data_IF_972427836108
#
_entry.id   IF_972427836108
#
_cell.length_a   1.000
_cell.length_b   1.000
_cell.length_c   1.000
_cell.angle_alpha   90.00
_cell.angle_beta   90.00
_cell.angle_gamma   90.00
#
_symmetry.space_group_name_H-M   'P 1'
#
loop_
_entity.id
_entity.type
_entity.pdbx_description
1 polymer ?
#
# COMPACT_ATOMS: atom_id res chain seq x y z
N UNK A 1 -19.17 -75.89 64.83
CA UNK A 1 -18.13 -75.64 64.07
C UNK A 1 -18.40 -75.23 62.54
N UNK A 2 -19.48 -75.54 61.99
CA UNK A 2 -20.19 -75.26 60.74
C UNK A 2 -20.57 -73.98 59.98
N UNK A 3 -20.57 -73.18 61.41
CA UNK A 3 -21.29 -71.40 61.10
C UNK A 3 -19.92 -70.16 60.48
N UNK A 4 -19.10 -71.13 61.50
CA UNK A 4 -17.55 -70.45 60.65
C UNK A 4 -16.86 -70.25 59.47
N UNK A 5 -17.07 -71.42 58.96
CA UNK A 5 -17.01 -72.00 57.44
C UNK A 5 -18.01 -71.23 56.48
N UNK A 6 -18.95 -71.15 56.86
CA UNK A 6 -20.04 -70.24 55.74
C UNK A 6 -19.81 -68.58 56.02
N UNK A 7 -19.54 -68.15 57.12
CA UNK A 7 -19.05 -67.12 56.96
C UNK A 7 -17.77 -65.94 56.03
N UNK A 8 -16.99 -67.45 56.14
CA UNK A 8 -15.33 -66.91 55.59
C UNK A 8 -15.26 -66.87 53.75
N UNK A 9 -16.15 -68.08 53.29
CA UNK A 9 -16.86 -68.15 52.33
C UNK A 9 -17.47 -67.44 51.52
N UNK A 10 -18.45 -66.50 52.35
CA UNK A 10 -19.45 -65.69 52.21
C UNK A 10 -18.64 -63.77 51.95
N UNK A 11 -17.55 -63.75 53.41
CA UNK A 11 -16.80 -62.90 53.09
C UNK A 11 -15.70 -62.67 51.95
N UNK A 12 -15.14 -63.52 51.11
CA UNK A 12 -14.37 -63.96 50.14
C UNK A 12 -15.18 -63.97 49.07
N UNK A 13 -16.48 -64.56 48.39
CA UNK A 13 -17.00 -64.07 47.10
C UNK A 13 -17.80 -62.80 47.19
N UNK A 14 -17.49 -61.64 48.26
CA UNK A 14 -17.91 -60.68 48.65
C UNK A 14 -16.70 -59.74 48.09
N UNK A 15 -15.84 -60.23 48.16
CA UNK A 15 -14.28 -59.28 48.47
C UNK A 15 -14.16 -59.28 46.67
N UNK A 16 -14.04 -60.69 46.29
CA UNK A 16 -14.02 -61.11 44.80
C UNK A 16 -15.21 -60.11 44.09
N UNK A 17 -16.18 -60.46 44.14
CA UNK A 17 -17.50 -59.78 44.10
C UNK A 17 -17.30 -58.04 43.92
N UNK A 18 -16.85 -57.37 44.22
CA UNK A 18 -16.49 -55.79 44.84
C UNK A 18 -15.37 -55.72 43.62
N UNK A 19 -14.31 -56.56 43.85
CA UNK A 19 -13.32 -56.59 42.97
C UNK A 19 -13.30 -56.95 41.52
N UNK A 20 -14.17 -57.48 41.48
CA UNK A 20 -14.78 -57.81 39.70
C UNK A 20 -15.70 -56.67 39.66
N UNK A 21 -16.43 -55.89 40.15
CA UNK A 21 -17.31 -54.71 39.79
C UNK A 21 -16.74 -53.25 39.29
N UNK A 22 -15.16 -53.30 40.12
CA UNK A 22 -14.69 -51.77 40.04
C UNK A 22 -13.28 -52.19 38.64
N UNK A 23 -13.43 -53.09 37.90
CA UNK A 23 -12.50 -53.37 36.63
C UNK A 23 -13.35 -52.86 35.24
N UNK A 24 -15.02 -53.17 35.34
CA UNK A 24 -15.92 -53.02 34.72
C UNK A 24 -16.41 -51.38 34.13
N UNK A 25 -15.87 -50.45 35.34
CA UNK A 25 -16.69 -49.31 35.33
C UNK A 25 -15.05 -48.08 34.72
N UNK A 26 -13.97 -48.87 34.50
CA UNK A 26 -12.65 -47.95 33.65
C UNK A 26 -12.36 -47.81 32.38
N UNK A 27 -13.26 -48.42 31.53
CA UNK A 27 -13.52 -48.71 29.47
C UNK A 27 -14.24 -47.44 29.61
N UNK A 28 -15.45 -46.59 30.32
CA UNK A 28 -15.58 -45.41 30.23
C UNK A 28 -15.28 -44.11 30.09
N UNK A 29 -14.08 -44.19 31.42
CA UNK A 29 -13.67 -42.80 31.70
C UNK A 29 -12.72 -42.69 30.63
N UNK A 30 -11.84 -43.92 30.57
CA UNK A 30 -10.77 -43.48 29.26
C UNK A 30 -11.42 -43.75 28.17
N UNK A 31 -12.65 -43.74 27.41
CA UNK A 31 -12.98 -43.29 26.31
C UNK A 31 -13.43 -41.68 26.08
N UNK A 32 -14.26 -41.18 27.36
CA UNK A 32 -14.54 -39.76 27.17
C UNK A 32 -12.32 -38.97 27.06
N UNK A 33 -11.88 -39.87 27.32
CA UNK A 33 -10.76 -38.84 27.62
C UNK A 33 -9.68 -38.38 26.29
N UNK A 34 -9.89 -39.87 25.48
CA UNK A 34 -9.61 -39.58 24.15
C UNK A 34 -10.23 -38.96 23.10
N UNK A 35 -11.76 -38.95 23.39
CA UNK A 35 -12.63 -38.01 22.87
C UNK A 35 -12.27 -36.56 23.03
N UNK A 36 -11.98 -36.04 24.29
CA UNK A 36 -11.55 -34.92 24.86
C UNK A 36 -10.33 -34.32 24.31
N UNK A 37 -9.43 -35.23 24.21
CA UNK A 37 -7.82 -34.79 23.91
C UNK A 37 -8.35 -34.64 22.45
N UNK A 38 -9.19 -35.43 21.66
CA UNK A 38 -8.89 -35.11 20.46
C UNK A 38 -9.48 -33.87 19.67
N UNK A 39 -11.08 -33.27 20.81
CA UNK A 39 -11.47 -32.35 20.62
C UNK A 39 -10.80 -31.08 20.93
N UNK A 40 -9.69 -31.33 21.88
CA UNK A 40 -8.52 -30.13 22.46
C UNK A 40 -7.50 -30.11 21.08
N UNK A 41 -7.72 -30.91 20.71
CA UNK A 41 -6.63 -30.97 19.82
C UNK A 41 -7.09 -30.31 18.11
N UNK A 42 -8.09 -30.18 17.89
CA UNK A 42 -8.67 -30.10 16.75
C UNK A 42 -8.97 -28.68 17.02
N UNK A 43 -9.66 -28.18 18.30
CA UNK A 43 -9.68 -26.94 18.69
C UNK A 43 -8.64 -25.67 18.39
N UNK A 44 -7.14 -26.34 19.22
CA UNK A 44 -5.92 -25.88 19.20
C UNK A 44 -5.37 -25.53 17.53
N UNK A 45 -5.83 -26.67 17.04
CA UNK A 45 -5.14 -26.43 15.52
C UNK A 45 -6.02 -25.19 14.81
N UNK A 46 -7.57 -25.10 15.29
CA UNK A 46 -8.31 -24.18 14.41
C UNK A 46 -8.25 -22.84 15.05
N UNK A 47 -7.82 -23.12 16.65
CA UNK A 47 -7.06 -21.42 17.12
C UNK A 47 -6.15 -20.66 16.45
N UNK A 48 -5.00 -21.80 16.07
CA UNK A 48 -3.36 -21.74 15.46
C UNK A 48 -4.14 -21.23 14.32
N UNK A 49 -4.88 -21.71 13.54
CA UNK A 49 -5.32 -21.19 12.17
C UNK A 49 -5.84 -19.72 11.91
N UNK A 50 -6.47 -19.65 12.76
CA UNK A 50 -7.21 -18.58 12.89
C UNK A 50 -6.09 -17.44 13.19
N UNK A 51 -5.19 -17.72 14.25
CA UNK A 51 -4.37 -16.73 14.55
C UNK A 51 -2.96 -16.42 13.36
N UNK A 52 -2.78 -17.61 12.78
CA UNK A 52 -2.09 -17.80 11.20
C UNK A 52 -2.71 -16.67 10.39
N UNK A 53 -3.68 -16.89 9.90
CA UNK A 53 -4.44 -15.95 9.04
C UNK A 53 -4.73 -14.72 9.59
N UNK A 54 -4.87 -14.19 10.33
CA UNK A 54 -4.86 -12.63 11.23
C UNK A 54 -3.43 -12.05 11.53
N UNK A 55 -2.21 -13.38 11.36
CA UNK A 55 -1.16 -12.61 11.12
C UNK A 55 -0.45 -12.41 9.69
N UNK A 56 -1.41 -13.15 8.51
CA UNK A 56 -0.77 -13.31 7.79
C UNK A 56 -1.61 -12.07 6.91
N UNK A 57 -2.45 -11.32 7.22
CA UNK A 57 -3.63 -10.53 7.09
C UNK A 57 -2.82 -8.95 7.90
N UNK A 58 -2.17 -9.00 8.74
CA UNK A 58 -1.20 -8.12 8.72
C UNK A 58 0.11 -7.69 8.40
N UNK A 59 0.53 -8.87 8.17
CA UNK A 59 2.11 -8.83 7.26
C UNK A 59 1.55 -8.45 5.78
N UNK A 60 0.71 -8.72 5.14
CA UNK A 60 0.06 -8.52 4.02
C UNK A 60 -0.26 -7.22 3.72
N UNK A 61 -0.70 -5.91 4.66
CA UNK A 61 -0.89 -5.33 4.94
C UNK A 61 0.07 -4.54 5.03
N UNK A 62 1.03 -4.38 5.51
CA UNK A 62 2.11 -3.68 5.41
C UNK A 62 3.05 -3.77 4.40
N UNK A 63 3.54 -5.24 4.02
CA UNK A 63 4.01 -5.36 2.53
C UNK A 63 3.34 -4.78 1.51
N UNK A 64 1.92 -4.78 1.75
CA UNK A 64 1.03 -3.38 0.06
C UNK A 64 1.00 -2.14 0.58
N UNK A 65 1.63 -2.01 2.02
CA UNK A 65 2.04 0.06 2.07
C UNK A 65 3.36 -0.17 1.98
N UNK A 66 4.65 -0.86 2.11
CA UNK A 66 5.87 -0.76 1.56
C UNK A 66 5.96 -0.54 -0.10
N UNK A 67 5.21 -1.70 -0.35
CA UNK A 67 5.35 -1.97 -1.95
C UNK A 67 4.51 -0.17 -2.78
N UNK A 68 3.53 0.44 -2.21
CA UNK A 68 3.09 1.42 -2.53
C UNK A 68 3.86 2.68 -2.05
N UNK A 69 4.55 2.64 -1.21
CA UNK A 69 5.55 3.53 -0.76
C UNK A 69 6.97 3.84 -1.52
N UNK A 70 7.42 2.50 -2.26
CA UNK A 70 8.57 2.10 -3.02
C UNK A 70 8.09 2.99 -4.28
N UNK A 71 7.13 2.10 -4.82
CA UNK A 71 6.42 2.47 -6.25
C UNK A 71 6.10 4.13 -6.42
N UNK A 72 5.62 4.93 -5.21
CA UNK A 72 5.26 6.16 -5.08
C UNK A 72 6.81 6.96 -5.04
N UNK A 73 7.44 6.46 -4.37
CA UNK A 73 8.63 7.06 -3.59
C UNK A 73 9.90 7.24 -4.92
N UNK A 74 9.34 6.08 -6.15
CA UNK A 74 10.28 5.69 -7.61
C UNK A 74 9.77 6.47 -8.65
N UNK A 75 8.26 6.57 -8.12
CA UNK A 75 7.64 7.95 -9.34
C UNK A 75 7.85 9.63 -8.90
N UNK A 76 8.11 9.78 -7.49
CA UNK A 76 8.75 10.88 -7.16
C UNK A 76 10.10 11.06 -7.67
N UNK A 77 11.01 10.30 -7.44
CA UNK A 77 12.26 10.80 -7.87
C UNK A 77 12.60 10.65 -9.16
N UNK A 78 11.55 10.18 -10.60
CA UNK A 78 10.95 10.33 -11.75
C UNK A 78 11.04 11.48 -12.21
N UNK A 79 9.82 11.77 -11.80
CA UNK A 79 9.35 13.12 -11.68
C UNK A 79 10.51 14.59 -11.33
N UNK A 80 11.18 14.26 -10.43
CA UNK A 80 12.17 15.33 -9.58
C UNK A 80 13.53 15.08 -10.88
N UNK A 81 13.20 13.81 -11.27
CA UNK A 81 14.70 13.92 -11.95
C UNK A 81 14.31 14.55 -13.30
N UNK A 82 13.27 14.39 -13.90
CA UNK A 82 13.02 15.44 -15.08
C UNK A 82 12.57 16.49 -14.85
N UNK A 83 12.19 17.12 -14.18
CA UNK A 83 12.14 18.82 -13.62
C UNK A 83 13.59 19.14 -13.69
N UNK A 84 14.60 18.18 -12.64
CA UNK A 84 16.02 18.99 -12.56
C UNK A 84 16.76 18.75 -14.18
N UNK A 85 16.52 17.67 -14.75
CA UNK A 85 17.28 17.45 -16.08
C UNK A 85 16.25 18.64 -17.13
N UNK A 86 15.27 19.24 -17.13
CA UNK A 86 14.78 20.80 -17.71
C UNK A 86 15.06 21.96 -17.46
N UNK A 87 15.75 21.95 -16.05
CA UNK A 87 16.26 22.75 -14.99
C UNK A 87 17.92 23.21 -15.75
N UNK A 88 18.64 21.99 -15.93
CA UNK A 88 19.75 21.66 -16.01
C UNK A 88 20.54 22.13 -17.74
N UNK A 89 19.62 21.65 -18.29
CA UNK A 89 19.36 21.90 -20.07
C UNK A 89 19.14 23.13 -20.18
N UNK A 90 18.10 24.39 -19.34
CA UNK A 90 17.84 25.73 -19.45
C UNK A 90 19.23 26.38 -18.73
N UNK A 91 19.67 25.83 -17.92
CA UNK A 91 21.04 26.67 -17.77
C UNK A 91 22.32 26.36 -18.40
N UNK A 92 22.25 25.01 -19.36
CA UNK A 92 23.20 25.05 -20.05
C UNK A 92 23.08 26.12 -21.25
N UNK A 93 21.45 26.07 -21.65
CA UNK A 93 21.11 27.26 -22.59
C UNK A 93 21.26 28.77 -22.68
N UNK A 94 21.27 28.93 -21.21
CA UNK A 94 21.58 30.17 -20.56
C UNK A 94 23.10 30.70 -20.34
N UNK A 95 23.84 29.74 -20.13
CA UNK A 95 24.99 29.49 -20.45
C UNK A 95 25.79 29.70 -21.96
N UNK A 96 24.79 29.13 -22.74
CA UNK A 96 25.36 29.57 -24.37
C UNK A 96 24.75 30.48 -24.95
N UNK A 97 23.45 31.19 -24.39
CA UNK A 97 22.76 32.49 -24.73
C UNK A 97 23.84 33.96 -24.33
N UNK A 98 24.25 33.52 -23.13
CA UNK A 98 25.12 34.41 -22.45
C UNK A 98 26.62 35.46 -23.16
N UNK A 99 26.69 33.97 -24.40
CA UNK A 99 27.75 34.60 -25.88
C UNK A 99 27.08 35.33 -26.54
N UNK A 100 25.61 35.73 -26.51
CA UNK A 100 25.45 36.81 -27.27
C UNK A 100 25.78 38.30 -27.08
N UNK A 101 27.11 39.03 -27.29
CA UNK A 101 27.40 40.21 -27.04
C UNK A 101 26.63 41.58 -27.15
N UNK A 102 26.25 41.51 -28.30
CA UNK A 102 24.86 42.45 -28.86
C UNK A 102 23.39 42.49 -28.90
N UNK A 103 23.08 43.48 -28.08
CA UNK A 103 21.32 43.51 -27.87
C UNK A 103 20.83 43.66 -29.16
N UNK A 104 22.25 44.21 -30.02
CA UNK A 104 21.02 44.51 -31.27
C UNK A 104 20.76 43.53 -32.46
N UNK A 105 21.69 42.57 -32.16
CA UNK A 105 20.76 40.98 -33.33
C UNK A 105 19.65 40.40 -32.53
N UNK A 106 18.50 40.97 -33.13
CA UNK A 106 17.18 40.29 -31.97
C UNK A 106 17.00 39.15 -32.98
N UNK A 107 17.10 38.93 -34.26
CA UNK A 107 17.23 37.86 -34.86
C UNK A 107 17.50 36.78 -34.74
N UNK A 108 18.32 37.22 -34.53
CA UNK A 108 20.01 35.96 -34.26
C UNK A 108 19.53 34.91 -32.69
N UNK A 109 19.50 35.93 -32.11
CA UNK A 109 18.92 35.49 -30.86
C UNK A 109 17.48 35.17 -30.45
N UNK A 110 16.82 35.54 -30.93
CA UNK A 110 15.14 35.21 -31.06
C UNK A 110 15.50 33.33 -32.25
N UNK A 111 16.47 33.26 -33.53
CA UNK A 111 16.76 31.72 -33.88
C UNK A 111 17.06 30.86 -32.95
N UNK A 112 18.08 31.59 -32.01
CA UNK A 112 18.94 30.49 -30.77
C UNK A 112 17.65 30.05 -29.77
N UNK A 113 16.97 30.90 -29.56
CA UNK A 113 16.00 30.98 -28.74
C UNK A 113 14.96 29.72 -29.35
N UNK A 114 14.38 30.15 -30.50
CA UNK A 114 13.17 28.88 -31.54
C UNK A 114 13.93 27.68 -31.30
N UNK A 115 15.35 27.44 -31.93
CA UNK A 115 16.36 26.04 -31.66
C UNK A 115 16.13 25.13 -30.68
N UNK A 116 16.60 25.94 -29.40
CA UNK A 116 16.52 25.61 -28.10
C UNK A 116 14.71 25.43 -28.30
N UNK A 117 14.40 25.84 -28.13
CA UNK A 117 12.64 25.58 -26.77
C UNK A 117 12.22 24.57 -27.65
N UNK A 118 12.47 24.29 -29.28
CA UNK A 118 11.86 23.08 -30.25
C UNK A 118 12.75 21.66 -29.56
N UNK A 119 14.50 21.70 -29.04
CA UNK A 119 14.97 20.73 -28.61
C UNK A 119 14.64 20.43 -27.32
N UNK A 120 14.24 21.66 -26.53
CA UNK A 120 13.73 20.97 -24.73
C UNK A 120 12.27 21.11 -24.33
N UNK A 121 11.53 21.36 -25.72
CA UNK A 121 10.07 21.43 -25.87
C UNK A 121 9.59 22.23 -24.73
N UNK A 122 10.25 23.80 -24.75
CA UNK A 122 9.44 24.73 -24.01
C UNK A 122 8.28 25.77 -25.06
N UNK A 123 7.87 26.34 -25.02
CA UNK A 123 7.13 26.93 -25.04
C UNK A 123 6.38 28.07 -24.80
N UNK A 124 7.14 29.50 -24.72
CA UNK A 124 8.11 29.80 -25.01
C UNK A 124 9.33 29.67 -24.05
N UNK A 125 10.52 29.97 -25.09
CA UNK A 125 11.62 30.03 -24.13
C UNK A 125 11.86 31.96 -24.50
N UNK A 126 11.34 32.25 -23.46
CA UNK A 126 11.95 34.12 -23.35
C UNK A 126 13.50 34.46 -21.93
N UNK A 127 13.80 35.48 -22.89
CA UNK A 127 14.81 36.06 -22.28
C UNK A 127 14.76 37.29 -21.80
N UNK A 128 14.98 37.98 -20.35
CA UNK A 128 14.38 39.03 -19.73
C UNK A 128 15.74 40.08 -19.35
N UNK A 129 16.05 40.78 -19.78
CA UNK A 129 17.16 41.96 -19.12
C UNK A 129 16.99 42.56 -17.44
N UNK A 130 17.51 43.39 -16.89
CA UNK A 130 17.57 44.20 -15.96
C UNK A 130 17.02 45.11 -15.99
N UNK A 131 16.69 45.70 -17.71
CA UNK A 131 16.61 47.06 -18.01
C UNK A 131 15.04 46.89 -18.98
N UNK A 132 14.19 45.55 -18.76
CA UNK A 132 12.93 45.87 -19.47
C UNK A 132 13.18 44.89 -20.79
N UNK A 133 14.45 44.54 -21.56
CA UNK A 133 14.38 43.95 -23.08
C UNK A 133 13.91 42.40 -22.46
N UNK A 134 13.50 42.45 -23.73
CA UNK A 134 12.90 41.16 -23.63
C UNK A 134 13.07 40.19 -25.36
N UNK A 135 13.63 39.04 -25.03
CA UNK A 135 13.51 38.24 -26.56
C UNK A 135 12.50 37.02 -26.09
N UNK A 136 12.17 36.62 -27.53
CA UNK A 136 11.70 35.23 -27.05
C UNK A 136 11.70 34.71 -28.26
N UNK A 137 11.46 32.87 -27.86
CA UNK A 137 10.87 32.12 -29.59
C UNK A 137 9.51 32.49 -29.49
N UNK A 138 9.36 32.44 -31.46
CA UNK A 138 7.77 32.34 -31.38
C UNK A 138 7.39 31.51 -31.06
N UNK A 139 5.82 31.53 -30.40
CA UNK A 139 4.62 30.79 -29.99
C UNK A 139 3.70 30.24 -31.22
N UNK A 140 3.30 29.50 -30.87
CA UNK A 140 2.48 28.87 -32.02
C UNK A 140 0.55 29.63 -31.91
N UNK A 141 0.41 30.43 -30.51
CA UNK A 141 -0.31 31.15 -30.79
C UNK A 141 -0.09 32.72 -30.67
N UNK A 142 0.58 33.28 -30.94
CA UNK A 142 0.72 34.34 -31.32
C UNK A 142 1.20 35.23 -30.27
N UNK A 143 0.99 34.77 -29.14
CA UNK A 143 0.94 35.43 -27.67
C UNK A 143 1.74 34.64 -26.73
N UNK A 144 2.70 35.08 -25.54
CA UNK A 144 3.17 34.61 -24.91
C UNK A 144 2.30 34.72 -23.39
N UNK A 145 1.63 33.34 -22.76
CA UNK A 145 0.79 33.20 -21.74
C UNK A 145 0.71 33.83 -20.47
N UNK A 146 1.72 35.01 -20.66
CA UNK A 146 1.66 36.02 -19.82
C UNK A 146 2.29 37.34 -20.13
N UNK A 147 2.07 38.52 -19.92
CA UNK A 147 3.43 39.54 -20.50
C UNK A 147 4.18 39.60 -20.07
N UNK A 148 5.53 40.15 -20.78
CA UNK A 148 6.65 40.72 -20.74
C UNK A 148 7.12 41.18 -18.65
N UNK A 149 5.61 42.44 -18.82
CA UNK A 149 5.96 43.06 -17.55
C UNK A 149 5.23 42.10 -16.23
N UNK A 150 4.69 41.33 -16.52
CA UNK A 150 3.97 40.35 -15.51
C UNK A 150 5.14 39.09 -15.10
N UNK A 151 5.55 38.90 -16.21
CA UNK A 151 6.64 37.68 -16.04
C UNK A 151 8.07 38.28 -14.79
N UNK A 152 8.21 40.13 -15.10
CA UNK A 152 9.13 40.41 -14.20
C UNK A 152 8.40 40.32 -12.73
N UNK A 153 7.23 40.43 -12.67
CA UNK A 153 6.53 40.43 -11.55
C UNK A 153 6.80 39.29 -10.64
N UNK A 154 6.94 38.24 -11.25
CA UNK A 154 6.79 36.86 -10.52
C UNK A 154 8.22 36.34 -9.56
N UNK A 155 7.93 36.05 -8.14
CA UNK A 155 9.11 35.73 -7.47
C UNK A 155 9.94 34.67 -7.83
N UNK A 156 9.56 33.80 -8.95
CA UNK A 156 10.75 33.17 -9.12
C UNK A 156 11.77 33.52 -10.11
N UNK A 157 10.91 34.74 -11.19
CA UNK A 157 11.96 35.45 -11.84
C UNK A 157 12.84 36.17 -10.77
N UNK A 158 12.14 36.94 -10.34
CA UNK A 158 12.90 37.97 -9.23
C UNK A 158 13.96 37.24 -8.48
N UNK A 159 13.98 36.12 -7.91
CA UNK A 159 15.03 35.23 -7.44
C UNK A 159 15.90 34.86 -8.20
N UNK A 160 15.78 34.83 -9.94
CA UNK A 160 16.86 34.23 -10.39
C UNK A 160 17.54 35.31 -11.14
N UNK A 161 17.24 36.52 -10.98
CA UNK A 161 18.36 38.13 -10.96
C UNK A 161 18.72 37.73 -9.52
N UNK A 162 18.67 37.56 -8.79
CA UNK A 162 19.56 37.15 -7.81
C UNK A 162 20.40 35.92 -7.54
N UNK A 163 20.50 35.37 -8.62
CA UNK A 163 21.27 34.18 -8.81
C UNK A 163 20.60 32.72 -8.77
N UNK A 164 19.04 32.29 -8.29
CA UNK A 164 18.48 31.65 -7.90
C UNK A 164 18.10 31.14 -9.15
N UNK A 165 18.26 29.53 -9.09
CA UNK A 165 17.02 28.47 -10.04
C UNK A 165 16.19 28.38 -9.66
N UNK A 166 14.75 28.56 -10.14
CA UNK A 166 13.91 28.67 -10.07
C UNK A 166 12.77 27.72 -10.90
N UNK A 167 11.59 26.40 -10.18
CA UNK A 167 10.67 26.54 -11.18
C UNK A 167 9.67 26.87 -10.10
N UNK A 168 8.85 27.52 -11.30
CA UNK A 168 7.18 27.82 -10.55
C UNK A 168 6.31 27.55 -11.43
N UNK A 169 4.63 28.26 -10.92
CA UNK A 169 3.52 27.82 -11.15
C UNK A 169 2.77 29.06 -11.25
N UNK A 170 1.85 29.03 -12.04
CA UNK A 170 0.87 30.29 -12.39
C UNK A 170 -0.02 29.73 -13.10
N UNK A 171 -1.68 30.13 -12.49
CA UNK A 171 -3.03 30.20 -12.68
C UNK A 171 -3.10 28.87 -13.08
N UNK A 172 -2.74 27.64 -12.79
CA UNK A 172 -3.28 26.17 -13.19
C UNK A 172 -2.74 25.74 -14.75
N UNK A 173 -2.28 26.33 -15.23
CA UNK A 173 -2.25 26.32 -16.99
C UNK A 173 -0.60 25.77 -17.87
N UNK A 174 0.38 26.39 -16.73
CA UNK A 174 2.16 26.67 -17.45
C UNK A 174 3.20 26.26 -15.93
N UNK A 175 3.91 25.64 -16.16
CA UNK A 175 5.29 25.51 -15.43
C UNK A 175 6.26 26.16 -15.69
N UNK A 176 6.76 27.22 -14.77
CA UNK A 176 7.78 28.11 -15.83
C UNK A 176 9.04 28.19 -15.14
N UNK A 177 10.30 27.79 -15.78
CA UNK A 177 11.36 27.39 -15.42
C UNK A 177 12.57 28.67 -15.48
N UNK A 178 12.67 29.04 -14.53
CA UNK A 178 13.72 30.52 -14.45
C UNK A 178 15.08 30.66 -14.01
N UNK A 179 15.89 30.72 -14.95
CA UNK A 179 17.88 30.66 -14.76
C UNK A 179 18.28 31.69 -14.92
N UNK A 180 19.52 31.98 -14.31
CA UNK A 180 20.39 33.54 -14.14
C UNK A 180 20.86 33.04 -15.45
N UNK A 181 21.12 34.00 -16.43
CA UNK A 181 21.67 34.36 -17.44
C UNK A 181 23.08 35.29 -16.94
N UNK A 182 24.39 34.97 -16.83
CA UNK A 182 25.33 35.09 -16.62
C UNK A 182 26.12 35.81 -17.44
N UNK A 183 26.84 36.91 -17.34
CA UNK A 183 27.95 37.52 -17.74
C UNK A 183 28.40 38.78 -17.12
N UNK A 184 30.19 38.69 -17.34
CA UNK A 184 30.92 39.39 -16.79
C UNK A 184 30.82 39.52 -15.29
N UNK A 185 30.73 38.35 -14.67
CA UNK A 185 30.92 38.09 -13.39
C UNK A 185 29.51 38.25 -12.77
N UNK A 186 28.35 38.90 -13.44
CA UNK A 186 26.95 39.21 -12.72
C UNK A 186 26.20 38.43 -13.52
N UNK A 187 24.31 38.68 -12.72
CA UNK A 187 23.19 38.47 -13.72
C UNK A 187 23.22 39.40 -14.48
N UNK A 188 23.20 39.08 -16.02
CA UNK A 188 22.41 39.90 -16.47
C UNK A 188 21.05 40.26 -17.25
N UNK A 189 20.58 38.96 -17.00
CA UNK A 189 19.27 38.66 -16.99
C UNK A 189 19.04 37.24 -16.89
N UNK A 190 17.75 36.58 -17.14
CA UNK A 190 17.29 35.55 -16.77
C UNK A 190 16.79 35.25 -18.02
N UNK A 191 16.49 33.63 -18.43
CA UNK A 191 16.08 32.50 -19.01
C UNK A 191 14.99 32.09 -18.76
N UNK A 192 13.50 32.38 -19.45
CA UNK A 192 12.36 31.93 -18.55
C UNK A 192 11.88 30.49 -19.89
N UNK A 193 11.78 29.36 -19.46
CA UNK A 193 11.34 28.59 -20.54
C UNK A 193 9.98 28.26 -19.60
N UNK A 194 9.28 28.07 -20.62
CA UNK A 194 7.05 27.98 -20.39
C UNK A 194 7.19 26.00 -20.74
N UNK A 195 6.38 25.47 -19.64
CA UNK A 195 5.51 24.49 -20.42
C UNK A 195 4.18 24.19 -20.09
N UNK A 196 3.48 23.65 -20.95
CA UNK A 196 2.12 23.64 -20.56
C UNK A 196 1.59 22.49 -19.93
N UNK A 197 0.74 22.87 -19.06
CA UNK A 197 0.21 21.48 -17.67
C UNK A 197 0.18 19.84 -18.51
N UNK A 198 -0.61 20.16 -19.67
CA UNK A 198 -0.72 18.40 -20.22
C UNK A 198 0.60 17.95 -20.71
N UNK A 199 1.89 18.97 -20.70
CA UNK A 199 3.40 18.07 -20.81
C UNK A 199 3.75 17.41 -19.61
N UNK A 200 3.47 18.04 -18.33
CA UNK A 200 3.62 17.69 -17.08
C UNK A 200 2.87 16.56 -16.61
N UNK A 201 1.82 16.39 -17.47
CA UNK A 201 0.48 15.50 -16.80
C UNK A 201 0.96 14.15 -17.08
N UNK A 202 1.36 13.79 -18.44
CA UNK A 202 2.09 12.28 -18.88
C UNK A 202 3.09 12.00 -17.83
N UNK A 203 3.69 12.71 -17.50
CA UNK A 203 5.20 12.46 -16.53
C UNK A 203 4.49 11.82 -15.15
N UNK A 204 2.88 12.85 -14.51
CA UNK A 204 2.29 11.97 -13.20
C UNK A 204 1.27 10.72 -13.33
N UNK A 205 1.13 10.26 -14.58
CA UNK A 205 0.43 9.70 -15.69
C UNK A 205 0.91 8.10 -15.86
N UNK A 206 0.84 7.72 -14.59
CA UNK A 206 1.55 6.14 -14.71
C UNK A 206 0.46 5.25 -14.60
N UNK A 207 0.79 4.22 -15.60
CA UNK A 207 0.11 3.31 -15.86
C UNK A 207 0.54 2.12 -14.84
N UNK A 208 0.86 2.52 -13.49
CA UNK A 208 1.07 1.46 -12.72
C UNK A 208 -0.25 1.19 -12.09
N UNK A 209 -0.35 0.14 -11.32
CA UNK A 209 -1.51 -0.67 -10.74
C UNK A 209 -2.64 -0.23 -11.67
N UNK A 210 -2.34 -0.75 -12.75
CA UNK A 210 -3.69 -1.18 -14.06
C UNK A 210 -4.48 0.17 -14.41
N UNK A 211 -3.52 1.69 -14.46
CA UNK A 211 -4.24 2.63 -14.94
C UNK A 211 -5.16 2.97 -13.23
N UNK A 212 -5.23 2.66 -12.13
CA UNK A 212 -6.56 3.03 -11.24
C UNK A 212 -5.82 3.45 -9.96
N UNK A 213 -4.12 4.33 -10.39
CA UNK A 213 -3.30 5.09 -9.35
C UNK A 213 -4.15 6.51 -10.17
N UNK A 214 -4.36 7.86 -9.00
CA UNK A 214 -4.58 8.45 -9.21
C UNK A 214 -3.44 9.53 -8.73
N UNK A 215 -2.73 10.38 -9.55
CA UNK A 215 -1.69 11.36 -9.04
C UNK A 215 -1.97 12.54 -9.15
N UNK A 216 -1.21 13.52 -8.14
CA UNK A 216 -1.28 14.90 -8.52
C UNK A 216 0.10 15.69 -7.88
N UNK A 217 0.29 16.78 -8.13
CA UNK A 217 1.05 17.45 -7.72
C UNK A 217 0.36 18.65 -6.43
N UNK A 218 0.85 19.07 -5.46
CA UNK A 218 0.57 19.96 -4.43
C UNK A 218 1.61 20.79 -3.62
N UNK A 219 1.32 21.81 -3.46
CA UNK A 219 2.16 22.70 -2.61
C UNK A 219 1.85 22.20 -1.50
N UNK A 220 2.59 22.58 -0.37
CA UNK A 220 2.83 22.11 1.40
C UNK A 220 1.43 22.39 1.93
N UNK A 221 0.59 23.44 1.36
CA UNK A 221 -0.71 23.66 1.63
C UNK A 221 -1.46 23.39 0.91
N UNK A 222 -1.29 22.26 0.27
CA UNK A 222 -2.16 20.95 0.10
C UNK A 222 -2.95 21.45 -1.80
N UNK A 223 -2.61 22.76 -2.10
CA UNK A 223 -3.03 23.44 -3.52
C UNK A 223 -2.78 22.45 -4.52
N UNK A 224 -3.68 22.35 -5.48
CA UNK A 224 -2.85 21.23 -6.74
C UNK A 224 -2.19 22.34 -7.69
N UNK A 225 -1.27 21.73 -8.03
CA UNK A 225 -0.07 22.49 -9.16
C UNK A 225 -0.50 21.90 -10.64
N UNK A 226 -0.75 20.57 -9.99
CA UNK A 226 -0.40 19.78 -11.44
C UNK A 226 -1.90 18.22 -10.85
N UNK A 227 -3.05 17.67 -11.76
CA UNK A 227 -3.26 16.78 -11.78
C UNK A 227 -3.48 16.37 -13.37
N UNK A 228 -3.84 15.06 -13.22
CA UNK A 228 -4.17 14.14 -14.58
C UNK A 228 -5.01 14.53 -15.48
N UNK A 229 -6.00 14.87 -14.56
CA UNK A 229 -7.16 15.40 -15.12
C UNK A 229 -7.97 16.45 -14.67
N UNK A 230 -8.76 17.38 -15.70
CA UNK A 230 -10.10 18.26 -14.35
C UNK A 230 -10.92 17.46 -13.66
N UNK A 231 -10.56 16.52 -13.64
CA UNK A 231 -11.17 15.81 -12.19
C UNK A 231 -10.55 16.50 -10.89
N UNK A 232 -11.45 17.38 -10.28
CA UNK A 232 -11.85 18.16 -9.57
C UNK A 232 -11.87 17.45 -7.81
N UNK A 233 -11.69 15.80 -7.63
CA UNK A 233 -11.56 15.43 -6.35
C UNK A 233 -10.51 15.64 -5.62
N UNK A 234 -9.56 16.44 -5.97
CA UNK A 234 -8.75 16.71 -4.98
C UNK A 234 -8.46 18.22 -5.21
N UNK A 235 -9.46 18.79 -5.01
CA UNK A 235 -9.70 20.47 -4.88
C UNK A 235 -9.62 20.77 -3.70
N UNK A 236 -8.27 20.98 -2.64
CA UNK A 236 -8.04 21.08 -1.72
C UNK A 236 -8.08 20.67 -0.80
N UNK A 237 -6.92 19.65 0.01
CA UNK A 237 -6.77 18.35 0.58
C UNK A 237 -7.74 19.15 1.86
N UNK A 238 -8.25 20.13 2.27
CA UNK A 238 -8.65 20.58 3.37
C UNK A 238 -10.52 20.34 2.87
N UNK A 239 -10.82 20.27 1.64
CA UNK A 239 -12.30 20.02 1.47
C UNK A 239 -12.46 18.59 1.05
N UNK A 240 -11.90 17.76 0.86
CA UNK A 240 -11.79 16.19 0.78
C UNK A 240 -12.19 15.82 2.22
N UNK A 241 -11.22 16.42 3.20
CA UNK A 241 -11.00 15.93 4.37
C UNK A 241 -12.38 16.71 5.33
N UNK A 242 -13.04 18.27 4.97
CA UNK A 242 -14.19 18.63 6.13
C UNK A 242 -14.94 18.44 5.97
N UNK A 243 -15.40 17.17 5.40
CA UNK A 243 -16.77 16.20 5.77
C UNK A 243 -16.24 15.12 6.78
N UNK A 244 -15.53 14.70 7.60
CA UNK A 244 -14.50 13.82 8.04
C UNK A 244 -15.14 13.51 9.67
N UNK A 245 -15.90 12.67 9.98
CA UNK A 245 -15.99 12.50 11.30
C UNK A 245 -15.61 11.59 12.12
N UNK A 246 -14.89 11.17 11.55
CA UNK A 246 -13.76 10.02 12.17
C UNK A 246 -12.58 10.71 13.11
N UNK A 247 -12.43 11.07 14.49
CA UNK A 247 -11.43 11.30 14.89
C UNK A 247 -10.12 10.86 14.93
N UNK A 248 -9.74 9.44 14.46
CA UNK A 248 -8.61 9.46 14.07
C UNK A 248 -7.95 9.42 12.77
N UNK A 249 -8.83 9.59 11.28
CA UNK A 249 -8.82 10.16 10.47
C UNK A 249 -8.45 11.69 10.38
N UNK A 250 -9.17 12.25 10.88
CA UNK A 250 -8.83 13.44 11.61
C UNK A 250 -7.44 14.04 12.18
N UNK A 251 -7.00 13.04 12.92
CA UNK A 251 -6.07 13.00 13.41
C UNK A 251 -4.40 12.93 12.24
N UNK A 252 -5.11 12.01 11.29
CA UNK A 252 -4.24 11.33 10.38
C UNK A 252 -3.95 12.31 9.34
N UNK A 253 -4.83 13.30 9.12
CA UNK A 253 -4.47 14.26 7.97
C UNK A 253 -4.22 14.89 8.92
N UNK A 254 -3.87 15.36 10.36
CA UNK A 254 -3.20 16.67 10.53
C UNK A 254 -1.96 16.83 10.92
N UNK A 255 -1.39 15.05 10.69
CA UNK A 255 -0.14 14.17 11.04
C UNK A 255 0.44 14.44 9.56
N UNK A 256 -0.59 14.09 8.46
CA UNK A 256 0.23 14.70 6.97
C UNK A 256 0.45 16.62 6.59
N UNK A 257 -0.19 17.07 7.45
CA UNK A 257 -0.29 18.52 7.15
C UNK A 257 0.99 18.92 7.67
N UNK A 258 1.37 18.58 8.98
CA UNK A 258 2.71 18.94 9.59
C UNK A 258 3.92 17.91 8.46
N UNK A 259 3.69 16.60 8.36
CA UNK A 259 4.63 15.90 7.46
C UNK A 259 5.27 16.77 6.36
N UNK A 260 3.88 17.58 5.68
CA UNK A 260 3.67 18.12 4.60
C UNK A 260 4.68 19.25 4.80
N UNK A 261 4.60 20.20 5.29
CA UNK A 261 5.22 21.62 6.00
C UNK A 261 6.52 21.14 6.72
N UNK A 262 7.05 20.13 7.33
CA UNK A 262 8.07 19.46 7.53
C UNK A 262 9.10 18.89 6.56
N UNK A 263 8.36 19.05 5.10
CA UNK A 263 9.11 18.50 4.25
C UNK A 263 9.18 16.30 4.35
N UNK A 264 8.35 15.86 4.67
CA UNK A 264 8.49 14.22 5.06
C UNK A 264 7.26 13.86 4.43
N UNK A 265 7.61 12.74 4.20
CA UNK A 265 7.00 11.83 3.36
C UNK A 265 6.66 10.90 4.26
N UNK A 266 4.97 10.02 3.42
CA UNK A 266 4.16 9.21 4.23
C UNK A 266 3.09 8.50 3.74
N UNK A 267 2.38 7.74 3.80
CA UNK A 267 1.08 7.03 3.65
C UNK A 267 0.07 7.34 4.91
N UNK A 268 -1.13 7.50 4.06
CA UNK A 268 -2.72 7.69 4.90
C UNK A 268 -3.58 6.81 4.38
N UNK A 269 -4.34 5.87 5.46
CA UNK A 269 -5.09 4.84 4.95
C UNK A 269 -6.56 5.50 5.55
N UNK A 270 -7.49 5.98 4.38
CA UNK A 270 -9.25 6.59 4.53
C UNK A 270 -9.86 5.88 4.26
N UNK A 271 -11.19 6.04 4.74
CA UNK A 271 -12.50 5.70 4.03
C UNK A 271 -13.04 6.67 3.49
N UNK A 272 -13.32 6.79 1.63
CA UNK A 272 -14.04 7.62 1.63
C UNK A 272 -15.32 7.76 1.66
N UNK A 273 -16.10 9.18 1.09
CA UNK A 273 -17.73 8.89 1.54
C UNK A 273 -18.27 7.48 0.57
N UNK A 274 -17.88 7.18 -0.30
CA UNK A 274 -18.52 6.22 -0.99
C UNK A 274 -18.30 4.65 -0.24
N UNK A 275 -17.79 4.69 0.77
CA UNK A 275 -17.22 3.63 1.27
C UNK A 275 -16.05 2.94 1.34
N UNK A 276 -15.53 3.16 0.42
CA UNK A 276 -14.31 2.99 -0.67
C UNK A 276 -12.69 3.15 0.59
N UNK A 277 -11.63 1.94 0.71
CA UNK A 277 -10.80 2.11 1.35
C UNK A 277 -10.09 2.53 0.62
N UNK A 278 -9.13 4.09 0.91
CA UNK A 278 -8.24 4.33 -0.10
C UNK A 278 -7.07 4.50 0.73
N UNK A 279 -5.73 4.20 -0.28
CA UNK A 279 -4.67 4.17 0.52
C UNK A 279 -3.90 5.86 -0.22
N UNK A 280 -3.45 6.87 0.33
CA UNK A 280 -3.30 7.94 0.10
C UNK A 280 -1.27 8.18 0.35
N UNK A 281 -0.82 8.14 -0.54
CA UNK A 281 0.64 8.38 -0.15
C UNK A 281 0.89 9.99 -0.64
N UNK A 282 1.67 10.40 0.10
CA UNK A 282 2.35 11.65 -0.54
C UNK A 282 4.03 11.56 -0.22
N UNK A 283 4.63 12.44 -1.05
CA UNK A 283 5.89 12.40 -1.25
C UNK A 283 6.59 13.56 -1.69
N UNK A 284 7.46 13.95 -0.45
CA UNK A 284 8.71 15.35 -1.13
C UNK A 284 9.47 15.24 -2.57
N UNK A 285 8.89 16.15 -3.33
CA UNK A 285 10.00 16.17 -4.49
C UNK A 285 11.23 17.31 -4.49
N UNK A 286 11.45 17.37 -2.82
CA UNK A 286 12.64 18.49 -3.12
C UNK A 286 12.80 19.53 -4.50
N UNK A 287 11.51 19.99 -4.82
CA UNK A 287 11.29 21.03 -5.01
C UNK A 287 10.16 22.09 -5.25
N UNK A 288 10.90 23.20 -4.56
CA UNK A 288 10.24 24.14 -3.59
C UNK A 288 9.37 23.68 -3.03
N UNK A 289 8.22 23.98 -2.29
CA UNK A 289 7.89 22.83 -1.14
C UNK A 289 6.70 21.58 -1.97
N UNK A 290 7.15 21.60 -2.91
CA UNK A 290 5.83 20.41 -4.21
C UNK A 290 6.39 18.88 -3.51
N UNK A 291 4.43 18.44 -3.28
CA UNK A 291 4.20 17.02 -3.03
C UNK A 291 3.79 16.26 -4.19
N UNK A 292 4.24 14.79 -4.67
CA UNK A 292 3.04 14.21 -5.41
C UNK A 292 2.52 13.45 -4.01
N UNK A 293 1.16 13.68 -4.25
CA UNK A 293 -0.08 12.68 -3.45
C UNK A 293 -0.47 11.27 -4.74
N UNK A 294 -0.50 10.65 -3.91
CA UNK A 294 -1.04 9.36 -4.84
C UNK A 294 -2.32 8.38 -4.21
N UNK A 295 -3.46 8.79 -5.11
CA UNK A 295 -4.23 7.88 -4.03
C UNK A 295 -4.52 6.70 -4.73
N UNK A 296 -4.87 5.81 -4.35
CA UNK A 296 -5.27 4.08 -4.77
C UNK A 296 -6.19 3.27 -3.69
N UNK A 297 -7.12 3.12 -4.15
CA UNK A 297 -8.32 2.18 -4.01
C UNK A 297 -7.36 0.81 -3.10
N UNK A 298 -7.59 0.46 -2.12
CA UNK A 298 -6.73 -0.70 -1.11
C UNK A 298 -7.66 -2.10 -1.93
N UNK A 299 -8.59 -1.85 -2.21
CA UNK A 299 -8.92 -3.35 -2.75
C UNK A 299 -7.71 -3.68 -4.15
N UNK A 300 -8.06 -2.52 -4.93
CA UNK A 300 -6.76 -3.07 -5.94
C UNK A 300 -5.19 -3.56 -5.37
N UNK A 301 -4.70 -3.50 -4.73
CA UNK A 301 -3.74 -4.08 -3.74
C UNK A 301 -4.24 -5.42 -2.80
N UNK A 302 -5.17 -5.42 -2.58
CA UNK A 302 -5.77 -6.38 -1.46
C UNK A 302 -6.56 -7.58 -2.58
N UNK A 303 -6.86 -7.17 -3.62
CA UNK A 303 -7.50 -8.19 -4.30
C UNK A 303 -7.05 -9.37 -4.63
N UNK A 304 -5.51 -10.01 -4.55
CA UNK A 304 -4.58 -10.67 -4.96
C UNK A 304 -4.45 -11.46 -3.36
N UNK A 305 -4.20 -11.26 -2.72
CA UNK A 305 -4.22 -10.99 -1.51
C UNK A 305 -5.24 -11.67 -0.89
N UNK A 306 -6.52 -11.19 -0.67
CA UNK A 306 -7.95 -11.48 0.01
C UNK A 306 -8.07 -13.22 -0.82
N UNK A 307 -7.89 -13.04 -2.07
CA UNK A 307 -7.72 -14.61 -2.48
C UNK A 307 -7.03 -15.57 -2.20
N UNK A 308 -5.85 -15.60 -2.39
CA UNK A 308 -4.80 -16.45 -1.36
C UNK A 308 -5.27 -16.65 0.29
N UNK A 309 -5.97 -15.74 0.81
CA UNK A 309 -6.31 -16.09 2.01
C UNK A 309 -7.71 -16.82 2.24
N UNK A 310 -8.68 -16.52 1.31
CA UNK A 310 -9.87 -17.10 1.27
C UNK A 310 -9.46 -18.91 0.84
N UNK A 311 -7.75 -18.92 -0.62
CA UNK A 311 -8.02 -20.21 -0.81
C UNK A 311 -7.33 -21.33 0.61
N UNK A 312 -6.36 -20.41 0.80
CA UNK A 312 -5.68 -20.93 2.94
C UNK A 312 -6.68 -21.59 3.78
N UNK A 313 -7.97 -20.60 3.80
CA UNK A 313 -8.84 -21.21 4.55
C UNK A 313 -9.64 -22.34 3.89
N UNK A 314 -9.61 -22.31 2.93
CA UNK A 314 -10.61 -23.95 2.17
C UNK A 314 -9.62 -24.64 2.16
N UNK A 315 -8.34 -24.24 2.11
CA UNK A 315 -7.33 -25.76 2.57
C UNK A 315 -7.26 -26.20 3.65
N UNK A 316 -7.50 -25.58 4.77
CA UNK A 316 -6.92 -25.67 5.58
C UNK A 316 -8.20 -26.04 6.41
N UNK A 317 -9.15 -25.95 5.75
CA UNK A 317 -10.91 -26.43 6.48
C UNK A 317 -10.64 -28.03 5.48
N UNK A 318 -10.48 -27.93 4.28
CA UNK A 318 -10.14 -29.67 3.99
C UNK A 318 -9.37 -30.47 4.56
N UNK A 319 -8.20 -29.88 5.03
CA UNK A 319 -7.36 -30.86 5.80
C UNK A 319 -7.82 -30.96 7.19
N UNK A 320 -8.48 -30.71 7.97
CA UNK A 320 -9.24 -30.76 9.14
C UNK A 320 -10.43 -31.50 8.96
N UNK A 321 -10.69 -31.51 7.60
CA UNK A 321 -12.14 -32.19 7.34
C UNK A 321 -11.51 -34.07 6.97
N UNK A 322 -10.72 -33.79 6.14
CA UNK A 322 -9.93 -35.21 6.17
C UNK A 322 -9.29 -35.74 6.59
N UNK A 323 -8.79 -35.09 7.76
CA UNK A 323 -8.36 -35.58 9.25
C UNK A 323 -9.33 -36.46 10.15
N UNK A 324 -10.28 -35.32 10.08
CA UNK A 324 -11.67 -35.58 11.19
C UNK A 324 -12.09 -36.89 10.57
N UNK A 325 -12.30 -37.16 9.40
CA UNK A 325 -12.98 -38.15 8.46
C UNK A 325 -12.00 -39.79 8.92
N UNK A 326 -10.30 -39.55 8.52
CA UNK A 326 -9.69 -40.74 8.74
C UNK A 326 -10.09 -41.36 10.60
N UNK A 327 -9.88 -39.78 11.26
CA UNK A 327 -9.97 -40.22 12.90
C UNK A 327 -11.34 -41.03 13.31
N UNK A 328 -12.36 -40.98 12.41
CA UNK A 328 -13.79 -41.49 12.65
C UNK A 328 -13.63 -42.87 12.12
N UNK A 329 -13.24 -42.94 11.01
CA UNK A 329 -12.69 -44.31 10.45
C UNK A 329 -11.85 -45.51 11.05
N UNK A 330 -10.86 -44.66 11.93
CA UNK A 330 -9.92 -45.24 12.62
C UNK A 330 -10.74 -46.19 14.06
N UNK A 331 -11.61 -44.95 14.30
CA UNK A 331 -12.61 -45.67 15.38
C UNK A 331 -13.64 -46.47 15.31
N UNK A 332 -14.12 -46.33 13.99
CA UNK A 332 -15.19 -47.10 13.59
C UNK A 332 -14.64 -48.47 13.66
N UNK A 333 -13.10 -48.74 13.15
CA UNK A 333 -13.08 -49.97 12.36
C UNK A 333 -11.80 -50.16 14.15
N UNK A 334 -11.74 -49.67 14.95
CA UNK A 334 -11.22 -50.29 15.98
C UNK A 334 -12.54 -50.65 17.13
N UNK A 335 -13.53 -50.06 16.67
CA UNK A 335 -14.69 -50.81 17.76
C UNK A 335 -15.01 -52.10 17.05
N UNK A 336 -15.31 -51.68 15.55
CA UNK A 336 -15.78 -53.07 14.98
C UNK A 336 -14.65 -54.66 15.40
N UNK A 337 -12.85 -53.99 15.55
CA UNK A 337 -12.24 -54.93 15.80
C UNK A 337 -12.41 -55.58 17.28
N UNK A 338 -12.68 -54.40 18.39
CA UNK A 338 -12.84 -54.73 19.82
C UNK A 338 -14.16 -56.12 19.60
N UNK A 339 -15.52 -55.64 18.91
CA UNK A 339 -16.47 -56.77 19.25
C UNK A 339 -16.15 -57.56 18.37
N UNK A 340 -15.55 -58.31 17.40
CA UNK A 340 -15.35 -59.18 17.27
C UNK A 340 -14.10 -59.91 18.14
N UNK A 341 -13.12 -59.27 18.90
CA UNK A 341 -12.42 -60.17 19.44
C UNK A 341 -13.28 -60.48 20.93
N UNK A 342 -14.20 -59.37 21.79
CA UNK A 342 -15.34 -59.95 22.85
C UNK A 342 -16.12 -61.27 22.37
N UNK A 343 -16.38 -61.31 21.03
CA UNK A 343 -17.45 -62.49 20.36
C UNK A 343 -16.36 -63.67 20.91
N UNK A 344 -15.20 -63.39 19.98
CA UNK A 344 -14.46 -64.79 20.01
C UNK A 344 -14.03 -64.88 21.31
N UNK A 345 -13.82 -64.17 22.38
CA UNK A 345 -13.41 -63.89 23.74
C UNK A 345 -14.28 -65.55 24.49
N UNK A 346 -15.24 -64.40 24.65
CA UNK A 346 -16.74 -65.16 25.47
C UNK A 346 -17.52 -65.98 24.26
N UNK A 347 -17.50 -66.21 23.41
CA UNK A 347 -18.36 -67.36 22.89
C UNK A 347 -17.17 -68.20 22.11
N UNK A 348 -18.04 -69.92 22.33
CA UNK A 348 -18.18 -71.33 21.84
C UNK A 348 -17.90 -70.90 20.65
N UNK A 349 -17.33 -70.96 19.41
CA UNK A 349 -17.03 -71.65 18.00
C UNK A 349 -18.07 -72.43 17.49
N UNK A 350 -18.62 -73.75 18.00
CA UNK A 350 -19.09 -75.11 18.03
C UNK A 350 -20.55 -74.46 18.38
N UNK A 351 -20.77 -74.25 19.71
CA UNK A 351 -22.17 -74.24 20.36
C UNK A 351 -22.79 -73.06 19.91
N UNK A 352 -22.25 -71.69 19.81
CA UNK A 352 -22.81 -70.22 19.65
C UNK A 352 -23.05 -69.63 21.26
N UNK A 353 -23.09 -70.75 22.21
CA UNK A 353 -22.96 -70.05 23.59
C UNK A 353 -22.32 -69.79 24.33
N UNK A 354 -22.01 -69.30 25.47
CA UNK A 354 -21.12 -68.47 26.37
C UNK A 354 -20.31 -69.74 26.54
N UNK A 355 -18.62 -68.96 26.67
CA UNK A 355 -17.59 -70.24 27.11
C UNK A 355 -17.04 -70.16 28.20
N UNK A 356 -16.08 -71.01 28.82
CA UNK A 356 -15.85 -71.13 30.31
C UNK A 356 -15.43 -69.75 30.50
N UNK A 357 -14.61 -68.93 29.71
CA UNK A 357 -13.89 -67.57 29.88
C UNK A 357 -14.82 -66.84 30.67
N UNK A 358 -16.25 -66.75 29.83
CA UNK A 358 -17.61 -65.95 30.09
C UNK A 358 -18.27 -66.15 31.40
N UNK A 359 -17.51 -67.06 32.29
CA UNK A 359 -18.01 -67.22 33.58
C UNK A 359 -17.43 -67.05 34.39
N UNK A 360 -15.50 -67.11 34.25
CA UNK A 360 -14.80 -66.53 34.83
C UNK A 360 -14.98 -64.91 35.30
#
# INVERSE_FOLDING_TARGET
>A
MLDCYKYGVYLEMKKTKDSISDDYEKPLFRRGWYIGFLSLVLVSVFALSILNAAKLQIELDRSTQGYLTDVTSQLSRDIRDAINNKITNLVMTADSFSQFTEKQDTDTMSGFLNRAAQILEFKPLIFFDREGFSVSSPTDDGEPPVSPEDFLKLPSVRASFQGSIQASYIGGKSIFYSVPVYRDNGVDGVLVGVRSKENMQSLISSKSFSGQMLSCIVDSQGQVIISPTDLKPFLQLGDIFKQEKNEKIITDIQKMQRDMTENRSGVLKFTATTKEELLLSYNALNINDWFLLTIIPADIISTGTNQYILQSFIIIGATILIFSLFLFAVFRFYNAHKRQLELIAYRDPLTGGLNNAAFQ
#
